data_IF_540508829614
#
_entry.id   IF_540508829614
#
_cell.length_a   1.000
_cell.length_b   1.000
_cell.length_c   1.000
_cell.angle_alpha   90.00
_cell.angle_beta   90.00
_cell.angle_gamma   90.00
#
_symmetry.space_group_name_H-M   'P 1'
#
loop_
_entity.id
_entity.type
_entity.pdbx_description
1 polymer ?
#
# COMPACT_ATOMS: atom_id res chain seq x y z
N UNK A 1 28.07 -15.25 -13.74
CA UNK A 1 27.01 -16.48 -12.79
C UNK A 1 25.82 -15.81 -12.96
N UNK A 2 24.75 -16.56 -13.68
CA UNK A 2 23.16 -15.72 -13.55
C UNK A 2 22.78 -15.76 -12.55
N UNK A 3 22.12 -14.44 -12.31
CA UNK A 3 21.41 -14.32 -10.64
C UNK A 3 20.34 -15.36 -10.46
N UNK A 4 19.48 -16.00 -11.56
CA UNK A 4 18.59 -17.05 -11.65
C UNK A 4 19.36 -17.68 -10.84
N UNK A 5 20.51 -18.57 -11.27
CA UNK A 5 21.20 -20.06 -10.22
C UNK A 5 21.07 -19.21 -9.01
N UNK A 6 22.02 -18.25 -8.02
CA UNK A 6 21.73 -17.52 -7.05
C UNK A 6 20.22 -17.75 -6.07
N UNK A 7 19.62 -17.16 -6.82
CA UNK A 7 17.94 -17.44 -6.08
C UNK A 7 17.55 -18.81 -6.08
N UNK A 8 17.76 -19.76 -6.91
CA UNK A 8 17.46 -21.00 -6.68
C UNK A 8 18.34 -21.73 -5.50
N UNK A 9 19.23 -21.90 -5.34
CA UNK A 9 20.41 -22.36 -4.17
C UNK A 9 19.97 -21.40 -3.48
N UNK A 10 19.92 -20.30 -3.14
CA UNK A 10 19.14 -19.72 -2.17
C UNK A 10 17.78 -19.99 -0.98
N UNK A 11 17.12 -20.47 -2.04
CA UNK A 11 15.48 -21.32 -1.96
C UNK A 11 15.73 -22.46 -1.43
N UNK A 12 16.50 -23.47 -1.57
CA UNK A 12 17.23 -24.35 -1.47
C UNK A 12 17.73 -24.59 0.19
N UNK A 13 18.44 -23.51 0.63
CA UNK A 13 19.08 -23.70 2.06
C UNK A 13 18.42 -23.05 2.82
N UNK A 14 17.47 -22.22 2.35
CA UNK A 14 16.37 -21.88 3.09
C UNK A 14 14.98 -23.29 3.35
N UNK A 15 14.83 -23.36 2.64
CA UNK A 15 14.10 -24.91 1.99
C UNK A 15 14.01 -26.48 3.10
N UNK A 16 15.81 -25.95 3.47
CA UNK A 16 16.47 -27.35 4.24
C UNK A 16 16.54 -26.82 5.67
N UNK A 17 16.53 -25.67 6.15
CA UNK A 17 16.06 -25.03 7.50
C UNK A 17 14.78 -25.08 7.82
N UNK A 18 13.97 -24.42 6.99
CA UNK A 18 12.73 -24.57 6.94
C UNK A 18 12.11 -26.40 7.51
N UNK A 19 12.05 -27.25 6.37
CA UNK A 19 12.20 -28.68 7.11
C UNK A 19 12.67 -28.89 8.25
N UNK A 20 13.92 -28.34 8.81
CA UNK A 20 14.57 -29.03 10.00
C UNK A 20 13.85 -28.46 11.21
N UNK A 21 13.16 -26.75 10.75
CA UNK A 21 12.25 -26.55 11.96
C UNK A 21 10.81 -27.58 12.25
N UNK A 22 10.60 -27.39 11.18
CA UNK A 22 9.40 -28.36 11.39
C UNK A 22 9.28 -30.04 11.86
N UNK A 23 10.90 -30.45 12.12
CA UNK A 23 11.37 -31.29 12.75
C UNK A 23 12.18 -31.40 13.94
N UNK A 24 12.08 -30.23 14.51
CA UNK A 24 12.89 -30.03 15.75
C UNK A 24 12.66 -31.17 16.81
N UNK A 25 11.87 -31.77 16.99
CA UNK A 25 11.28 -32.96 18.16
C UNK A 25 11.52 -34.12 17.61
N UNK A 26 11.37 -34.59 16.14
CA UNK A 26 11.51 -35.48 15.87
C UNK A 26 12.68 -35.89 14.94
N UNK A 27 13.23 -35.23 14.69
CA UNK A 27 14.49 -34.65 13.42
C UNK A 27 14.07 -35.50 12.33
N UNK A 28 14.87 -35.32 11.44
CA UNK A 28 14.69 -35.36 9.71
C UNK A 28 16.23 -36.54 9.60
N UNK A 29 15.95 -37.31 8.49
CA UNK A 29 16.75 -38.33 7.84
C UNK A 29 17.79 -37.44 6.76
N UNK A 30 18.40 -37.75 6.26
CA UNK A 30 19.30 -36.49 5.21
C UNK A 30 18.95 -37.47 4.05
N UNK A 31 18.27 -38.72 4.09
CA UNK A 31 17.43 -39.02 2.45
C UNK A 31 15.92 -38.43 2.80
N UNK A 32 15.45 -38.76 4.05
CA UNK A 32 14.14 -38.19 3.59
C UNK A 32 14.07 -36.61 2.93
N UNK A 33 14.96 -35.92 3.72
CA UNK A 33 15.74 -34.36 3.73
C UNK A 33 16.22 -34.45 1.56
N UNK A 34 16.42 -35.35 0.99
CA UNK A 34 16.93 -35.03 -0.46
C UNK A 34 15.40 -35.85 -0.71
N UNK A 35 14.43 -36.41 -0.18
CA UNK A 35 13.51 -36.96 -1.04
C UNK A 35 12.49 -36.01 -1.39
N UNK A 36 12.29 -35.14 0.41
CA UNK A 36 11.70 -33.94 -0.09
C UNK A 36 12.27 -33.09 -1.21
N UNK A 37 13.17 -32.52 -1.45
CA UNK A 37 13.82 -31.71 -2.06
C UNK A 37 13.57 -32.07 -3.61
N UNK A 38 14.09 -33.16 -3.76
CA UNK A 38 14.00 -33.90 -5.38
C UNK A 38 12.07 -33.50 -5.84
N UNK A 39 11.40 -33.47 -4.84
CA UNK A 39 9.82 -32.98 -5.52
C UNK A 39 10.04 -31.21 -6.36
N UNK A 40 10.92 -30.75 -5.89
CA UNK A 40 10.90 -29.28 -6.10
C UNK A 40 12.06 -28.47 -7.01
N UNK A 41 13.27 -29.32 -6.79
CA UNK A 41 14.76 -29.41 -7.18
C UNK A 41 15.83 -29.92 -8.31
N UNK A 42 15.72 -30.37 -9.21
CA UNK A 42 16.76 -31.27 -9.78
C UNK A 42 18.37 -31.07 -9.60
N UNK A 43 18.06 -31.90 -8.84
CA UNK A 43 19.83 -32.28 -8.01
C UNK A 43 20.43 -33.14 -8.52
N UNK A 44 21.52 -32.41 -8.71
CA UNK A 44 23.03 -33.21 -9.57
C UNK A 44 23.83 -33.45 -8.60
N UNK A 45 24.66 -34.04 -8.90
CA UNK A 45 26.12 -34.69 -7.82
C UNK A 45 26.42 -33.45 -6.95
N UNK A 46 26.71 -32.40 -7.77
CA UNK A 46 27.68 -31.11 -6.83
C UNK A 46 26.64 -30.51 -5.93
N UNK A 47 25.41 -30.57 -6.54
CA UNK A 47 24.20 -30.06 -5.00
C UNK A 47 24.23 -30.74 -4.27
N UNK A 48 24.57 -31.77 -4.41
CA UNK A 48 24.15 -33.19 -3.68
C UNK A 48 24.89 -33.35 -2.65
N UNK A 49 26.62 -32.79 -2.68
CA UNK A 49 27.39 -32.80 -1.76
C UNK A 49 27.44 -31.69 -1.21
N UNK A 50 26.33 -30.41 -1.92
CA UNK A 50 26.80 -29.06 -1.20
C UNK A 50 25.65 -29.39 -0.16
N UNK A 51 24.45 -29.72 -0.49
CA UNK A 51 23.30 -29.97 0.58
C UNK A 51 23.80 -30.86 1.71
N UNK A 52 24.87 -32.11 1.40
CA UNK A 52 24.78 -32.73 2.95
C UNK A 52 25.90 -32.22 3.39
N UNK A 53 27.02 -31.14 3.06
CA UNK A 53 27.99 -30.72 3.90
C UNK A 53 27.16 -29.27 4.52
N UNK A 54 26.44 -28.89 4.16
CA UNK A 54 25.55 -28.14 4.63
C UNK A 54 24.23 -28.31 5.78
N UNK A 55 23.87 -29.51 5.52
CA UNK A 55 23.27 -30.58 6.26
C UNK A 55 23.83 -31.14 7.68
N UNK A 56 25.64 -31.42 7.11
CA UNK A 56 26.85 -31.91 8.09
C UNK A 56 26.34 -30.39 9.30
N UNK A 57 26.73 -29.41 8.91
CA UNK A 57 27.15 -27.99 9.49
C UNK A 57 25.96 -27.59 10.66
N UNK A 58 24.60 -28.15 10.30
CA UNK A 58 23.71 -27.25 10.83
C UNK A 58 22.73 -28.41 11.18
N UNK A 59 23.18 -29.52 11.34
CA UNK A 59 22.20 -30.75 11.97
C UNK A 59 23.18 -31.33 12.64
N UNK A 60 22.71 -32.32 13.75
CA UNK A 60 23.15 -32.95 14.75
C UNK A 60 22.39 -34.08 15.08
N UNK A 61 23.00 -35.68 15.44
CA UNK A 61 21.92 -36.72 15.58
C UNK A 61 21.69 -36.28 16.83
N UNK A 62 20.24 -36.71 17.26
CA UNK A 62 19.16 -36.09 17.95
C UNK A 62 19.91 -37.09 19.61
N UNK A 63 20.55 -38.51 19.09
CA UNK A 63 20.95 -39.28 20.03
C UNK A 63 21.98 -39.23 20.77
N UNK A 64 23.15 -37.97 20.21
CA UNK A 64 24.27 -37.19 20.75
C UNK A 64 23.97 -36.49 21.40
N UNK A 65 23.41 -35.98 22.52
CA UNK A 65 23.20 -35.08 23.51
C UNK A 65 24.61 -34.62 24.16
N UNK A 66 25.82 -35.47 23.83
CA UNK A 66 26.96 -35.34 24.57
C UNK A 66 28.36 -35.36 23.65
N UNK A 67 28.14 -33.78 22.99
CA UNK A 67 29.61 -33.58 22.28
C UNK A 67 30.79 -34.90 22.28
N UNK A 68 30.22 -35.94 21.42
CA UNK A 68 30.88 -36.52 20.75
C UNK A 68 30.44 -37.45 19.88
N UNK A 69 30.48 -36.87 18.34
CA UNK A 69 30.68 -37.29 16.83
C UNK A 69 30.30 -36.24 16.36
N UNK A 70 30.74 -35.57 15.72
CA UNK A 70 30.38 -34.38 14.44
C UNK A 70 30.33 -35.61 13.08
N UNK A 71 28.91 -35.90 12.71
CA UNK A 71 29.18 -36.66 11.48
C UNK A 71 29.87 -36.24 10.57
N UNK A 72 30.76 -37.43 10.10
CA UNK A 72 31.78 -36.58 8.80
C UNK A 72 31.02 -36.45 7.91
N UNK A 73 31.21 -36.14 6.66
CA UNK A 73 30.64 -35.67 5.38
C UNK A 73 30.51 -37.26 4.82
N UNK A 74 31.65 -38.62 4.99
CA UNK A 74 31.70 -39.65 4.58
C UNK A 74 30.69 -40.59 5.41
N UNK A 75 30.12 -40.32 6.28
CA UNK A 75 29.19 -41.13 7.19
C UNK A 75 28.04 -41.03 6.85
N UNK A 76 27.37 -40.06 6.08
CA UNK A 76 26.12 -39.55 5.80
C UNK A 76 25.30 -40.95 4.78
N UNK A 77 26.07 -41.67 4.07
CA UNK A 77 25.95 -42.89 3.19
C UNK A 77 25.58 -43.72 3.62
N UNK A 78 26.18 -44.42 5.26
CA UNK A 78 25.75 -45.02 6.05
C UNK A 78 24.45 -45.07 7.17
N UNK A 79 23.89 -43.56 7.17
CA UNK A 79 23.33 -43.37 8.19
C UNK A 79 21.71 -43.02 8.01
N UNK A 80 21.47 -44.47 6.61
CA UNK A 80 20.04 -44.36 6.22
C UNK A 80 19.05 -43.71 7.17
N UNK A 81 18.67 -44.18 8.28
CA UNK A 81 17.72 -44.07 9.33
C UNK A 81 17.63 -43.55 10.25
N UNK A 82 19.14 -41.95 10.42
CA UNK A 82 19.59 -41.80 11.45
C UNK A 82 18.60 -40.24 11.56
N UNK A 83 18.22 -40.24 12.41
CA UNK A 83 17.75 -39.02 12.93
C UNK A 83 18.23 -37.42 13.46
N UNK A 84 18.84 -36.71 12.44
CA UNK A 84 19.00 -35.32 12.63
C UNK A 84 18.35 -34.28 13.40
N UNK A 85 18.69 -33.66 14.32
CA UNK A 85 17.71 -32.18 14.46
C UNK A 85 18.81 -31.26 14.63
N UNK A 86 17.78 -29.78 13.79
CA UNK A 86 18.26 -28.79 13.35
C UNK A 86 18.96 -27.83 14.65
N UNK A 87 20.37 -27.71 14.54
CA UNK A 87 21.17 -26.68 15.57
C UNK A 87 20.52 -25.56 16.02
N UNK A 88 20.64 -25.18 17.60
CA UNK A 88 20.15 -24.08 17.89
C UNK A 88 20.62 -22.72 17.52
N UNK A 89 22.36 -22.80 16.87
CA UNK A 89 22.74 -21.61 15.92
C UNK A 89 22.20 -21.62 14.81
N UNK A 90 21.86 -22.69 13.64
CA UNK A 90 21.09 -22.60 12.46
C UNK A 90 19.76 -21.77 12.83
N UNK A 91 19.10 -22.42 13.52
CA UNK A 91 17.84 -22.04 13.78
C UNK A 91 17.84 -20.32 14.10
N UNK A 92 18.61 -20.22 15.31
CA UNK A 92 18.56 -18.38 14.95
C UNK A 92 18.98 -17.90 14.04
N UNK A 93 20.07 -18.13 13.24
CA UNK A 93 20.58 -17.85 11.93
C UNK A 93 19.12 -17.52 11.10
N UNK A 94 18.15 -18.78 11.07
CA UNK A 94 16.77 -18.62 10.41
C UNK A 94 16.29 -17.53 10.76
N UNK A 95 15.98 -17.17 11.80
CA UNK A 95 14.71 -16.45 12.61
C UNK A 95 15.89 -14.99 12.40
N UNK A 96 16.89 -14.94 12.59
CA UNK A 96 17.61 -13.24 12.04
C UNK A 96 17.04 -13.26 10.44
N UNK A 97 17.75 -14.04 9.57
CA UNK A 97 17.00 -13.78 8.55
C UNK A 97 15.64 -13.72 7.86
N UNK A 98 14.57 -13.97 8.62
CA UNK A 98 13.50 -13.75 8.85
C UNK A 98 13.00 -12.64 8.97
N UNK A 99 13.71 -11.96 10.34
CA UNK A 99 13.17 -11.00 10.26
C UNK A 99 14.16 -9.71 9.69
N UNK A 100 15.23 -10.23 9.19
CA UNK A 100 15.62 -8.78 8.28
C UNK A 100 15.01 -8.97 6.78
N UNK A 101 14.32 -10.15 6.33
CA UNK A 101 13.59 -10.17 5.33
C UNK A 101 12.23 -8.64 5.54
N UNK A 102 11.63 -9.26 6.57
CA UNK A 102 10.54 -8.90 7.02
C UNK A 102 11.01 -7.23 7.37
N UNK A 103 11.80 -6.99 7.86
CA UNK A 103 12.26 -5.28 7.77
C UNK A 103 12.53 -4.84 6.00
N UNK A 104 13.03 -5.58 5.68
CA UNK A 104 13.05 -5.27 4.44
C UNK A 104 12.28 -5.02 3.36
N UNK A 105 10.91 -5.47 3.58
CA UNK A 105 9.61 -5.78 2.91
C UNK A 105 9.09 -4.16 3.20
N UNK A 106 8.80 -3.90 4.77
CA UNK A 106 8.40 -3.06 5.29
C UNK A 106 9.48 -1.60 4.79
N UNK A 107 10.58 -1.74 4.68
CA UNK A 107 11.43 -0.16 3.86
C UNK A 107 10.92 -0.09 2.24
N UNK A 108 10.73 -1.33 1.98
CA UNK A 108 10.39 -0.84 0.43
C UNK A 108 9.26 -0.16 0.41
N UNK A 109 7.73 -0.68 1.26
CA UNK A 109 6.88 -0.54 1.39
C UNK A 109 6.73 0.75 1.73
N UNK A 110 7.40 1.43 2.66
CA UNK A 110 7.29 2.73 2.93
C UNK A 110 8.07 3.68 1.99
N UNK A 111 9.08 3.05 1.17
CA UNK A 111 9.41 4.09 0.31
C UNK A 111 8.86 4.01 -1.16
N UNK A 112 7.63 2.99 -1.48
CA UNK A 112 6.43 3.27 -2.59
C UNK A 112 5.67 3.93 -1.97
N UNK A 113 5.24 4.58 -0.71
CA UNK A 113 4.45 5.40 -0.43
C UNK A 113 4.66 6.92 -0.78
N UNK A 114 6.25 6.95 -0.08
CA UNK A 114 6.86 8.28 -0.05
C UNK A 114 6.86 8.72 -1.41
N UNK A 115 7.27 8.22 -2.28
CA UNK A 115 7.36 8.12 -4.04
C UNK A 115 6.38 8.67 -4.35
N UNK A 116 5.00 8.16 -3.83
CA UNK A 116 3.95 8.29 -4.39
C UNK A 116 3.01 9.16 -3.96
N UNK A 117 3.35 9.48 -2.26
CA UNK A 117 3.41 11.07 -1.71
C UNK A 117 3.96 12.14 -2.97
N UNK A 118 5.38 12.05 -3.21
CA UNK A 118 5.82 12.39 -3.95
C UNK A 118 5.38 13.37 -5.07
N UNK A 119 5.17 11.97 -6.01
CA UNK A 119 3.94 12.03 -7.13
C UNK A 119 2.80 12.87 -7.19
N UNK A 120 1.86 12.60 -6.31
CA UNK A 120 0.67 13.28 -5.51
C UNK A 120 1.10 14.45 -5.33
N UNK A 121 1.79 15.07 -4.52
CA UNK A 121 2.43 16.41 -4.57
C UNK A 121 3.14 17.33 -6.06
N UNK A 122 3.43 16.49 -6.65
CA UNK A 122 4.03 17.41 -7.95
C UNK A 122 2.60 17.51 -8.91
N UNK A 123 1.89 16.81 -9.17
CA UNK A 123 0.83 16.69 -9.90
C UNK A 123 -0.20 17.92 -9.32
N UNK A 124 -0.36 18.11 -7.53
CA UNK A 124 -1.10 18.88 -7.15
C UNK A 124 -0.43 20.23 -7.85
N UNK A 125 0.58 19.92 -7.45
CA UNK A 125 1.49 21.84 -7.64
C UNK A 125 1.30 21.95 -9.48
N UNK A 126 1.64 20.99 -10.21
CA UNK A 126 1.16 20.84 -11.67
C UNK A 126 -0.65 21.65 -12.04
N UNK A 127 -1.04 21.20 -11.38
CA UNK A 127 -2.53 20.97 -11.04
C UNK A 127 -2.89 22.96 -10.98
N UNK A 128 -2.57 22.51 -9.55
CA UNK A 128 -2.23 24.32 -9.47
C UNK A 128 -1.81 25.60 -10.17
N UNK A 129 -1.02 25.31 -10.91
CA UNK A 129 -0.40 26.11 -11.65
C UNK A 129 -0.80 26.43 -13.22
N UNK A 130 -1.57 25.06 -13.39
CA UNK A 130 -2.36 25.18 -14.50
C UNK A 130 -4.19 25.46 -14.30
N UNK A 131 -4.64 25.65 -13.27
CA UNK A 131 -5.69 26.70 -12.85
C UNK A 131 -4.80 27.92 -12.51
N UNK A 132 -4.00 28.18 -12.00
CA UNK A 132 -3.57 29.74 -11.95
C UNK A 132 -3.72 30.20 -13.18
N UNK A 133 -2.88 29.64 -14.10
CA UNK A 133 -2.80 30.04 -15.77
C UNK A 133 -3.94 30.56 -16.50
N UNK A 134 -5.41 29.39 -16.23
CA UNK A 134 -6.62 29.60 -16.54
C UNK A 134 -7.41 31.13 -15.91
N UNK A 135 -6.89 30.79 -14.58
CA UNK A 135 -7.85 31.82 -13.99
C UNK A 135 -7.11 33.66 -14.39
N UNK A 136 -5.69 33.75 -14.74
CA UNK A 136 -5.15 34.62 -15.18
C UNK A 136 -5.64 34.92 -16.36
N UNK A 137 -5.94 34.21 -17.53
CA UNK A 137 -6.39 33.94 -18.93
C UNK A 137 -7.69 34.27 -19.02
N UNK A 138 -8.94 33.76 -17.96
CA UNK A 138 -10.15 34.24 -18.11
C UNK A 138 -10.04 35.40 -17.43
N UNK A 139 -9.61 36.24 -16.39
CA UNK A 139 -9.08 37.89 -15.97
C UNK A 139 -8.95 38.05 -17.36
N UNK A 140 -7.74 38.07 -17.99
CA UNK A 140 -7.59 38.68 -19.15
C UNK A 140 -8.68 38.83 -20.01
N UNK A 141 -9.29 37.51 -20.53
CA UNK A 141 -10.61 37.37 -21.44
C UNK A 141 -11.31 38.67 -21.38
N UNK A 142 -12.21 38.26 -19.90
CA UNK A 142 -13.58 39.12 -19.24
C UNK A 142 -12.99 40.95 -19.77
N UNK A 143 -11.74 41.08 -19.07
CA UNK A 143 -11.36 42.61 -19.28
C UNK A 143 -11.55 42.90 -21.07
N UNK A 144 -10.91 41.86 -22.09
CA UNK A 144 -10.83 42.09 -23.59
C UNK A 144 -12.64 42.02 -24.24
N UNK A 145 -13.70 41.50 -23.25
CA UNK A 145 -14.89 41.67 -23.60
C UNK A 145 -15.61 42.56 -22.94
N UNK A 146 -15.22 42.69 -21.70
CA UNK A 146 -16.46 43.73 -21.27
C UNK A 146 -16.00 45.21 -21.40
N UNK A 147 -14.65 45.28 -21.94
CA UNK A 147 -14.59 46.97 -22.31
C UNK A 147 -15.28 47.43 -23.18
N UNK A 148 -15.41 46.77 -24.54
CA UNK A 148 -16.03 47.08 -25.35
C UNK A 148 -17.81 47.82 -25.12
N UNK A 149 -18.23 47.17 -23.98
CA UNK A 149 -19.27 46.94 -23.75
C UNK A 149 -19.69 48.36 -22.87
N UNK A 150 -18.63 48.62 -21.85
CA UNK A 150 -18.33 49.38 -20.53
C UNK A 150 -17.77 51.00 -21.42
N UNK A 151 -16.86 50.51 -22.60
CA UNK A 151 -16.90 52.08 -23.39
C UNK A 151 -17.97 52.57 -24.32
N UNK A 152 -18.97 51.44 -24.80
CA UNK A 152 -19.62 51.87 -25.16
C UNK A 152 -20.96 52.31 -24.54
N UNK A 153 -21.34 51.98 -23.27
CA UNK A 153 -22.00 52.82 -22.69
C UNK A 153 -21.72 54.00 -22.17
N UNK A 154 -20.47 54.51 -21.91
CA UNK A 154 -19.82 55.54 -21.23
C UNK A 154 -19.66 56.55 -22.38
N UNK A 155 -20.04 56.45 -23.66
CA UNK A 155 -20.06 57.31 -24.96
C UNK A 155 -21.08 57.14 -25.03
N UNK A 156 -22.63 56.50 -24.62
CA UNK A 156 -23.51 57.06 -25.05
C UNK A 156 -24.94 57.76 -23.79
N UNK A 157 -24.62 58.14 -22.97
CA UNK A 157 -25.00 59.26 -21.82
C UNK A 157 -24.66 60.25 -21.41
N UNK A 158 -25.23 61.19 -21.77
CA UNK A 158 -25.54 62.12 -21.25
C UNK A 158 -26.31 62.20 -19.64
N UNK A 159 -25.67 62.49 -18.62
CA UNK A 159 -26.49 62.37 -17.32
C UNK A 159 -27.43 62.91 -17.07
N UNK A 160 -28.45 62.22 -17.53
CA UNK A 160 -29.60 62.46 -16.33
C UNK A 160 -31.19 61.30 -15.53
N UNK A 161 -30.79 60.32 -16.62
CA UNK A 161 -32.05 58.77 -16.48
C UNK A 161 -31.34 57.77 -15.78
N UNK A 162 -30.01 57.97 -15.48
CA UNK A 162 -29.17 56.68 -14.94
C UNK A 162 -29.30 56.32 -13.86
N UNK A 163 -29.55 57.35 -12.57
CA UNK A 163 -29.74 57.61 -11.55
C UNK A 163 -30.97 56.76 -11.02
N UNK A 164 -31.86 57.02 -12.04
CA UNK A 164 -33.33 56.81 -11.41
C UNK A 164 -33.85 55.23 -11.16
N UNK A 165 -33.09 54.53 -12.21
CA UNK A 165 -33.22 53.01 -12.67
C UNK A 165 -32.19 52.32 -11.40
N UNK A 166 -30.29 52.70 -11.07
CA UNK A 166 -29.88 52.46 -10.23
C UNK A 166 -30.36 52.37 -8.97
N UNK A 167 -31.32 53.59 -8.29
CA UNK A 167 -31.95 53.50 -7.86
C UNK A 167 -33.02 52.72 -6.66
N UNK A 168 -33.90 52.33 -7.89
CA UNK A 168 -34.76 51.76 -8.02
C UNK A 168 -34.27 50.22 -7.81
N UNK A 169 -33.10 50.03 -8.85
CA UNK A 169 -32.61 48.56 -8.79
C UNK A 169 -32.14 47.93 -7.50
N UNK A 170 -31.29 49.13 -6.51
CA UNK A 170 -30.58 49.44 -5.45
C UNK A 170 -31.82 48.76 -3.95
N UNK A 171 -32.77 49.58 -4.52
CA UNK A 171 -33.57 49.45 -3.19
C UNK A 171 -34.89 48.54 -3.46
N UNK A 172 -34.52 47.78 -4.74
CA UNK A 172 -35.17 46.24 -4.98
C UNK A 172 -34.40 45.21 -4.67
N UNK A 173 -32.58 45.18 -4.20
CA UNK A 173 -32.46 44.00 -3.94
C UNK A 173 -32.54 43.74 -2.37
N UNK A 174 -32.51 44.55 -1.15
CA UNK A 174 -33.09 43.77 0.21
C UNK A 174 -34.68 43.26 0.03
N UNK A 175 -35.28 43.52 -0.82
CA UNK A 175 -36.19 42.87 -1.31
C UNK A 175 -36.38 41.28 -1.40
N UNK A 176 -35.38 41.04 -3.38
CA UNK A 176 -35.13 40.20 -3.33
C UNK A 176 -34.34 39.08 -2.54
N UNK A 177 -33.74 39.55 -1.88
CA UNK A 177 -32.53 38.82 -0.75
C UNK A 177 -33.80 38.15 0.30
N UNK A 178 -34.83 38.79 0.39
CA UNK A 178 -35.45 38.53 2.06
C UNK A 178 -36.13 37.55 1.41
N UNK A 179 -37.03 37.55 -0.16
CA UNK A 179 -37.72 36.63 -0.23
C UNK A 179 -36.92 35.77 -0.60
N UNK A 180 -35.30 35.28 -1.14
CA UNK A 180 -34.83 34.15 -1.59
C UNK A 180 -34.63 33.60 0.27
N UNK A 181 -34.30 34.36 0.68
CA UNK A 181 -34.09 34.23 2.72
C UNK A 181 -35.40 32.96 3.11
N UNK A 182 -36.43 33.99 2.48
CA UNK A 182 -37.98 33.08 3.25
C UNK A 182 -37.98 31.86 2.20
N UNK A 183 -37.82 31.58 1.28
CA UNK A 183 -37.66 30.38 0.21
C UNK A 183 -36.42 29.52 0.59
N UNK A 184 -35.40 29.93 1.72
CA UNK A 184 -34.77 28.83 1.65
C UNK A 184 -34.86 28.29 2.96
N UNK A 185 -35.68 29.25 3.93
CA UNK A 185 -36.33 28.78 5.37
C UNK A 185 -37.53 28.17 4.92
N UNK A 186 -38.15 27.81 4.33
CA UNK A 186 -39.22 27.46 4.07
C UNK A 186 -38.88 25.89 3.06
N UNK A 187 -37.81 25.77 2.40
CA UNK A 187 -37.07 24.55 2.27
C UNK A 187 -36.10 23.57 3.43
N UNK A 188 -36.23 24.42 4.26
CA UNK A 188 -35.21 24.29 5.53
C UNK A 188 -36.32 23.48 5.95
N UNK A 189 -37.81 24.06 6.00
CA UNK A 189 -38.83 23.85 7.36
C UNK A 189 -39.71 22.03 6.40
N UNK A 190 -39.01 22.12 5.10
CA UNK A 190 -39.86 20.86 4.25
C UNK A 190 -38.85 19.92 4.41
N UNK A 191 -37.96 20.14 4.30
CA UNK A 191 -36.88 19.22 4.54
C UNK A 191 -36.51 18.53 5.99
N UNK A 192 -36.94 19.38 7.03
CA UNK A 192 -37.07 18.64 8.41
C UNK A 192 -38.41 18.41 8.65
N UNK A 193 -39.27 18.37 8.00
CA UNK A 193 -41.02 17.66 8.04
C UNK A 193 -40.94 16.59 7.37
N UNK A 194 -39.93 16.18 6.74
CA UNK A 194 -39.28 14.95 5.60
C UNK A 194 -38.94 14.02 6.15
N UNK A 195 -37.98 13.98 7.02
CA UNK A 195 -37.08 13.61 8.34
C UNK A 195 -37.84 13.35 9.48
N UNK A 196 -38.63 14.02 9.83
CA UNK A 196 -40.11 13.88 10.84
C UNK A 196 -40.64 12.62 10.53
N UNK A 197 -41.12 12.40 9.20
CA UNK A 197 -42.58 11.38 9.38
C UNK A 197 -41.36 9.83 8.55
N UNK A 198 -40.37 10.09 8.00
CA UNK A 198 -39.12 8.83 7.61
C UNK A 198 -38.81 8.17 9.19
N UNK A 199 -38.89 8.68 10.40
CA UNK A 199 -38.82 8.83 11.49
C UNK A 199 -39.83 7.93 12.52
N UNK A 200 -41.36 8.44 12.24
CA UNK A 200 -42.47 8.18 12.47
C UNK A 200 -42.98 6.74 12.16
N UNK A 201 -42.11 6.64 9.89
CA UNK A 201 -43.07 5.28 9.46
C UNK A 201 -41.71 4.35 10.14
N UNK A 202 -40.37 4.77 10.43
CA UNK A 202 -39.64 3.05 11.32
C UNK A 202 -40.27 2.65 12.40
N UNK A 203 -40.46 4.10 13.15
CA UNK A 203 -41.01 3.34 14.21
C UNK A 203 -42.75 3.05 14.41
N UNK A 204 -42.99 3.21 13.69
CA UNK A 204 -44.89 2.05 13.30
C UNK A 204 -44.19 0.81 12.99
N UNK A 205 -43.35 0.37 12.15
CA UNK A 205 -42.82 -0.73 11.87
C UNK A 205 -42.49 -1.34 12.99
N UNK A 206 -42.25 -1.23 14.19
CA UNK A 206 -41.45 -1.69 15.34
C UNK A 206 -42.61 -2.15 16.56
N UNK A 207 -43.37 -2.08 15.76
CA UNK A 207 -44.94 -2.86 17.02
C UNK A 207 -45.92 -4.00 16.07
#
# INVERSE_FOLDING_TARGET
MKEDEISLYSNVYEKILELGESKLTDGISYHQLLDELKENVKLNNCSKTAIKKFFCDNFFHKELHEGKSSVTLLEFDTHHNCNFVMSGEAWSKLQQYRHFQNSKTQIDLLQSQINLADQKTQEAKRDSRFARNLAWASIGLSIILGLPDWYSLYKSYSIDHLTLQIETSIKSIPIKISETNELIDSLIKINSSQKMEETKFKAKKIK
#
